data_IF_389127886360
#
_entry.id   IF_389127886360
#
_cell.length_a   1.000
_cell.length_b   1.000
_cell.length_c   1.000
_cell.angle_alpha   90.00
_cell.angle_beta   90.00
_cell.angle_gamma   90.00
#
_symmetry.space_group_name_H-M   'P 1'
#
loop_
_entity.id
_entity.type
_entity.pdbx_description
1 polymer ?
#
# COMPACT_ATOMS: atom_id res chain seq x y z
N UNK A 1 -4.39 13.51 -4.88
CA UNK A 1 -4.22 13.59 -5.95
C UNK A 1 -2.05 13.42 -5.75
N UNK A 2 -2.24 13.05 -6.93
CA UNK A 2 -0.83 12.51 -7.52
C UNK A 2 -0.17 11.36 -6.32
N UNK A 3 -0.23 10.09 -6.69
CA UNK A 3 -0.39 9.17 -5.65
C UNK A 3 1.59 8.71 -6.12
N UNK A 4 2.50 7.90 -5.31
CA UNK A 4 3.73 7.53 -4.71
C UNK A 4 3.86 6.44 -6.32
N UNK A 5 3.29 6.50 -7.54
CA UNK A 5 3.33 5.49 -8.76
C UNK A 5 4.00 6.27 -10.03
N UNK A 6 5.33 6.05 -10.13
CA UNK A 6 5.68 5.83 -11.88
C UNK A 6 4.90 5.77 -13.09
N UNK A 7 4.26 6.56 -13.65
CA UNK A 7 3.51 6.70 -14.87
C UNK A 7 2.00 6.37 -14.88
N UNK A 8 0.78 7.15 -15.08
CA UNK A 8 -0.36 7.12 -14.59
C UNK A 8 -1.17 6.06 -13.77
N UNK A 9 -0.77 5.49 -13.09
CA UNK A 9 -0.95 4.61 -12.14
C UNK A 9 -1.88 5.40 -10.90
N UNK A 10 -3.40 4.85 -11.16
CA UNK A 10 -4.46 5.95 -9.82
C UNK A 10 -4.84 4.91 -8.57
N UNK A 11 -4.27 5.88 -7.55
CA UNK A 11 -4.61 4.61 -6.43
C UNK A 11 -5.63 6.02 -5.52
N UNK A 12 -6.54 4.86 -5.21
CA UNK A 12 -6.90 5.25 -3.22
C UNK A 12 -6.45 4.68 -2.12
N UNK A 13 -6.79 5.58 -0.98
CA UNK A 13 -6.18 4.66 0.16
C UNK A 13 -7.65 4.74 1.05
N UNK A 14 -7.58 3.45 2.18
CA UNK A 14 -8.48 2.84 2.68
C UNK A 14 -7.58 2.83 4.03
N UNK A 15 -7.87 3.29 5.12
CA UNK A 15 -7.09 3.71 6.56
C UNK A 15 -8.29 2.66 7.66
N UNK A 16 -7.90 1.88 8.14
CA UNK A 16 -7.91 0.66 8.91
C UNK A 16 -7.57 0.53 10.46
N UNK A 17 -8.48 -0.02 11.60
CA UNK A 17 -7.30 -0.22 12.45
C UNK A 17 -6.64 -1.49 12.74
N UNK A 18 -5.72 -1.91 13.82
CA UNK A 18 -5.14 -3.30 13.31
C UNK A 18 -5.99 -3.94 13.74
N UNK A 19 -7.70 -4.24 14.58
CA UNK A 19 -8.27 -4.78 14.78
C UNK A 19 -9.29 -5.70 13.57
N UNK A 20 -9.47 -4.43 12.59
CA UNK A 20 -9.70 -5.24 11.06
C UNK A 20 -8.98 -5.58 10.30
N UNK A 21 -7.50 -5.52 10.52
CA UNK A 21 -5.68 -6.12 9.74
C UNK A 21 -6.54 -7.65 8.82
N UNK A 22 -6.93 -8.70 9.62
CA UNK A 22 -7.13 -10.23 9.02
C UNK A 22 -8.42 -9.92 8.67
N UNK A 23 -9.67 -9.01 8.65
CA UNK A 23 -10.53 -9.08 7.78
C UNK A 23 -10.70 -8.50 6.31
N UNK A 24 -10.24 -7.13 6.93
CA UNK A 24 -9.50 -6.44 5.37
C UNK A 24 -8.97 -7.47 4.30
N UNK A 25 -7.42 -7.36 5.14
CA UNK A 25 -6.60 -8.69 4.42
C UNK A 25 -7.14 -9.56 3.23
N UNK A 26 -8.04 -10.82 3.81
CA UNK A 26 -8.56 -12.06 3.64
C UNK A 26 -9.57 -11.12 2.64
N UNK A 27 -10.44 -10.48 3.08
CA UNK A 27 -11.30 -9.84 2.10
C UNK A 27 -10.67 -9.65 0.51
N UNK A 28 -9.89 -8.61 0.68
CA UNK A 28 -9.07 -8.13 -0.31
C UNK A 28 -7.90 -9.07 -1.20
N UNK A 29 -7.87 -10.08 -0.54
CA UNK A 29 -7.16 -11.13 -1.12
C UNK A 29 -8.14 -12.25 -2.21
N UNK A 30 -9.25 -12.33 -2.02
CA UNK A 30 -10.44 -12.92 -2.37
C UNK A 30 -10.91 -11.81 -3.53
N UNK A 31 -11.10 -10.65 -3.24
CA UNK A 31 -12.43 -9.61 -3.92
C UNK A 31 -11.40 -8.82 -4.56
N UNK A 32 -10.23 -8.46 -4.97
CA UNK A 32 -9.17 -7.21 -5.22
C UNK A 32 -9.96 -7.73 -6.68
N UNK A 33 -10.48 -8.16 -7.29
CA UNK A 33 -10.40 -8.56 -9.05
C UNK A 33 -9.74 -8.02 -9.86
N UNK A 34 -8.44 -8.64 -9.57
CA UNK A 34 -7.23 -7.77 -10.49
C UNK A 34 -6.33 -7.18 -9.87
N UNK A 35 -6.80 -6.04 -9.05
CA UNK A 35 -5.85 -5.09 -9.01
C UNK A 35 -4.89 -5.38 -7.97
N UNK A 36 -3.81 -4.33 -7.83
CA UNK A 36 -2.88 -4.50 -6.72
C UNK A 36 -3.28 -3.31 -5.94
N UNK A 37 -2.44 -4.36 -4.32
CA UNK A 37 -3.01 -4.13 -3.36
C UNK A 37 -1.48 -3.61 -3.06
N UNK A 38 -1.48 -2.26 -2.37
CA UNK A 38 -0.11 -1.86 -1.80
C UNK A 38 -0.62 -1.90 -0.48
N UNK A 39 -0.44 -2.37 0.91
CA UNK A 39 -0.30 -2.40 2.48
C UNK A 39 1.16 -1.77 3.05
N UNK A 40 0.84 -1.17 4.21
CA UNK A 40 2.23 -0.59 5.13
C UNK A 40 1.53 -0.27 6.08
N UNK A 41 2.00 -0.87 7.31
CA UNK A 41 2.15 -0.12 8.74
C UNK A 41 2.63 1.41 9.14
N UNK A 42 1.62 1.63 10.08
CA UNK A 42 2.31 3.19 10.65
C UNK A 42 3.24 3.09 11.47
N UNK A 43 4.68 2.87 11.40
CA UNK A 43 5.40 2.66 12.63
C UNK A 43 5.82 3.86 13.52
N UNK A 44 5.55 4.75 12.48
CA UNK A 44 6.44 6.51 12.38
C UNK A 44 7.62 6.65 11.46
N UNK A 45 8.17 5.08 11.11
CA UNK A 45 9.02 5.84 10.22
C UNK A 45 8.42 5.30 8.84
N UNK A 46 8.25 6.22 7.97
CA UNK A 46 7.38 6.36 6.76
C UNK A 46 8.49 5.49 5.68
N UNK A 47 9.28 6.40 5.49
CA UNK A 47 10.39 5.24 4.61
C UNK A 47 10.54 3.76 4.87
N UNK A 48 10.36 3.25 5.66
CA UNK A 48 10.96 1.70 5.92
C UNK A 48 9.37 1.40 6.06
N UNK A 49 8.45 2.09 6.14
CA UNK A 49 6.95 1.60 6.48
C UNK A 49 6.44 1.26 4.86
N UNK A 50 6.87 1.99 3.95
CA UNK A 50 6.92 1.62 2.34
C UNK A 50 7.62 1.10 1.62
N UNK A 51 8.68 0.48 2.45
CA UNK A 51 9.88 -0.25 1.53
C UNK A 51 9.95 -1.50 2.52
N UNK A 52 10.49 -1.87 3.43
CA UNK A 52 10.54 -2.95 4.38
C UNK A 52 9.57 -3.53 4.79
N UNK A 53 8.71 -2.88 4.85
CA UNK A 53 6.97 -3.35 5.85
C UNK A 53 6.06 -3.79 4.53
N UNK A 54 6.71 -3.32 3.63
CA UNK A 54 5.37 -3.13 2.69
C UNK A 54 5.11 -4.68 2.60
N UNK A 55 3.43 -4.87 2.04
CA UNK A 55 2.85 -5.79 1.78
C UNK A 55 2.09 -5.52 0.34
N UNK A 56 2.16 -6.43 -0.49
CA UNK A 56 1.31 -6.31 -1.78
C UNK A 56 0.98 -7.80 -2.46
N UNK A 57 -0.42 -6.83 -2.57
CA UNK A 57 -1.17 -8.15 -3.28
C UNK A 57 -1.05 -8.52 -4.74
N UNK A 58 -1.02 -9.24 -6.02
CA UNK A 58 -0.85 -9.02 -7.31
C UNK A 58 0.94 -8.64 -7.58
N UNK A 59 1.02 -7.71 -8.19
CA UNK A 59 2.33 -6.89 -8.93
C UNK A 59 3.09 -5.89 -8.20
N UNK A 60 3.96 -6.59 -7.83
CA UNK A 60 4.72 -5.49 -7.23
C UNK A 60 4.89 -4.72 -8.12
N UNK A 61 4.98 -2.95 -7.81
CA UNK A 61 5.37 -1.73 -8.08
C UNK A 61 6.20 -0.94 -7.95
N UNK A 62 7.41 -0.36 -8.12
CA UNK A 62 8.36 0.40 -8.46
C UNK A 62 7.31 2.00 -7.76
N UNK A 63 7.79 2.02 -6.33
CA UNK A 63 6.98 3.45 -5.78
C UNK A 63 8.17 4.83 -5.96
N UNK A 64 7.39 5.51 -6.42
CA UNK A 64 8.15 7.23 -6.41
C UNK A 64 8.28 7.59 -4.91
N UNK A 65 9.22 7.66 -4.06
CA UNK A 65 9.77 7.58 -2.80
C UNK A 65 10.40 8.85 -2.55
N UNK A 66 10.59 9.82 -2.98
CA UNK A 66 11.36 11.15 -3.36
C UNK A 66 10.16 11.95 -2.12
N UNK A 67 9.11 11.46 -1.88
CA UNK A 67 8.31 12.21 -0.93
C UNK A 67 8.10 11.63 0.74
N UNK A 68 9.19 10.54 0.66
CA UNK A 68 9.06 10.29 1.73
C UNK A 68 10.52 10.54 2.42
N UNK A 69 11.45 10.52 1.18
CA UNK A 69 12.96 11.02 1.64
C UNK A 69 13.07 12.27 1.85
N UNK A 70 13.10 13.27 2.95
CA UNK A 70 14.05 14.27 3.04
C UNK A 70 15.43 14.38 3.58
#
# INVERSE_FOLDING_TARGET
MSGFYTLWDWSCQLAFGHEQLADVTLWLALNRDGLVVFLHPLTGDELRDHTDHAIWMGAVRPLDLSALTG
#
